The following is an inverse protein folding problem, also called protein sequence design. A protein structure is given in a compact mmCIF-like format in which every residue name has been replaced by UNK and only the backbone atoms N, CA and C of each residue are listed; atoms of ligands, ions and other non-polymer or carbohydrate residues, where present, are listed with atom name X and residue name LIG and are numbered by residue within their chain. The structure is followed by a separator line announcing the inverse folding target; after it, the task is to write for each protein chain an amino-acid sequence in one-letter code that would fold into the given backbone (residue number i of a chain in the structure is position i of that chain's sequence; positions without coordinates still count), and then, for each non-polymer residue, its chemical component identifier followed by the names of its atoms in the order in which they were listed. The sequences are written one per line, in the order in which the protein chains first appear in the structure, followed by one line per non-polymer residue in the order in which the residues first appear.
data_IF_138199215436
#
_entry.id   IF_138199215436
#
_cell.length_a   1.000
_cell.length_b   1.000
_cell.length_c   1.000
_cell.angle_alpha   90.00
_cell.angle_beta   90.00
_cell.angle_gamma   90.00
#
_symmetry.space_group_name_H-M   'P 1'
#
loop_
_entity.id
_entity.type
_entity.pdbx_description
1 polymer ?
#
# COMPACT_ATOMS: atom_id res chain seq x y z
N UNK A 1 11.18 -8.10 -21.86
CA UNK A 1 10.74 -6.23 -21.94
C UNK A 1 9.53 -6.27 -20.56
N UNK A 2 9.82 -4.94 -20.02
CA UNK A 2 9.52 -4.46 -19.15
C UNK A 2 8.28 -3.99 -19.46
N UNK A 3 6.93 -4.15 -18.96
CA UNK A 3 5.32 -4.23 -19.02
C UNK A 3 5.24 -2.42 -19.26
N UNK A 4 4.47 -2.43 -19.57
CA UNK A 4 4.05 -0.02 -19.45
C UNK A 4 3.82 -0.16 -17.97
N UNK A 5 3.25 -1.31 -17.64
CA UNK A 5 2.66 -0.96 -15.56
C UNK A 5 4.41 -1.14 -14.80
N UNK A 6 5.62 -1.80 -15.35
CA UNK A 6 6.42 -1.75 -14.72
C UNK A 6 7.14 -0.64 -14.48
N UNK A 7 7.56 0.35 -15.92
CA UNK A 7 7.86 1.42 -15.97
C UNK A 7 6.99 2.31 -15.16
N UNK A 8 5.48 2.25 -15.05
CA UNK A 8 4.59 3.33 -14.75
C UNK A 8 5.11 3.01 -13.04
N UNK A 9 5.26 1.95 -12.16
CA UNK A 9 5.37 1.35 -10.68
C UNK A 9 7.04 2.53 -11.06
N UNK A 10 8.07 1.83 -11.52
CA UNK A 10 9.56 2.35 -11.03
C UNK A 10 9.25 3.82 -11.07
N UNK A 11 8.67 4.89 -12.11
CA UNK A 11 8.46 6.23 -11.86
C UNK A 11 7.41 6.68 -10.59
N UNK A 12 6.23 5.69 -9.67
CA UNK A 12 5.91 5.65 -8.94
C UNK A 12 6.74 6.15 -7.70
N UNK A 13 7.45 4.57 -7.95
CA UNK A 13 8.35 4.52 -6.13
C UNK A 13 9.26 5.59 -5.78
N UNK A 14 9.66 6.25 -7.21
CA UNK A 14 10.70 7.19 -7.44
C UNK A 14 10.48 8.85 -6.55
N UNK A 15 9.08 8.51 -6.80
CA UNK A 15 8.36 10.34 -6.99
C UNK A 15 8.78 11.10 -5.72
N UNK A 16 9.13 12.41 -5.26
CA UNK A 16 9.38 13.26 -4.35
C UNK A 16 8.52 14.21 -4.48
N UNK A 17 7.93 14.69 -5.46
CA UNK A 17 6.82 15.65 -6.20
C UNK A 17 6.00 16.48 -4.90
N UNK A 18 6.09 16.02 -4.19
CA UNK A 18 4.76 16.35 -2.97
C UNK A 18 6.28 16.65 -1.52
N UNK A 19 6.63 17.68 -1.32
CA UNK A 19 7.37 17.79 -0.15
C UNK A 19 6.72 17.39 1.28
N UNK A 20 5.96 17.85 1.63
CA UNK A 20 5.05 17.81 2.85
C UNK A 20 4.83 16.11 2.93
N UNK A 21 4.22 15.29 1.76
CA UNK A 21 3.79 14.04 1.72
C UNK A 21 5.47 13.67 1.87
N UNK A 22 6.53 13.82 1.62
CA UNK A 22 7.82 12.90 1.39
C UNK A 22 8.10 12.98 2.78
N UNK A 23 8.17 14.40 2.88
CA UNK A 23 8.28 14.62 4.80
C UNK A 23 7.87 13.90 5.76
N UNK A 24 6.58 13.73 5.81
CA UNK A 24 5.56 12.97 6.51
C UNK A 24 5.66 11.60 6.36
N UNK A 25 5.91 10.86 5.56
CA UNK A 25 6.33 9.22 5.64
C UNK A 25 7.45 9.03 6.19
N UNK A 26 8.63 10.15 5.64
CA UNK A 26 9.78 9.28 5.93
C UNK A 26 9.40 9.90 7.44
N UNK A 27 9.59 10.65 7.97
CA UNK A 27 9.08 10.82 9.89
C UNK A 27 8.49 9.57 10.39
N UNK A 28 7.19 9.11 10.03
CA UNK A 28 6.50 8.05 10.12
C UNK A 28 7.95 6.02 9.89
N UNK A 29 8.37 6.85 8.82
CA UNK A 29 9.03 5.20 8.47
C UNK A 29 10.48 5.44 9.69
N UNK A 30 10.81 6.27 10.25
CA UNK A 30 12.02 6.54 11.38
C UNK A 30 11.31 6.21 12.77
N UNK A 31 10.33 7.07 13.14
CA UNK A 31 9.77 7.43 14.44
C UNK A 31 9.19 6.21 14.77
N UNK A 32 8.29 5.43 14.18
CA UNK A 32 7.33 4.34 13.97
C UNK A 32 6.27 4.76 14.94
N UNK A 33 5.69 3.58 15.22
CA UNK A 33 4.73 3.24 16.18
C UNK A 33 5.18 2.07 16.91
N UNK A 34 4.71 2.24 18.48
CA UNK A 34 5.22 1.31 19.56
C UNK A 34 5.10 -0.56 19.33
N UNK A 35 4.32 -0.16 18.66
CA UNK A 35 3.85 -2.09 18.55
C UNK A 35 4.78 -2.23 16.94
N UNK A 36 5.10 -1.10 16.13
CA UNK A 36 5.63 -1.50 14.70
C UNK A 36 7.12 -1.27 14.68
N UNK A 37 7.79 -0.77 16.10
CA UNK A 37 9.29 -0.23 16.25
C UNK A 37 10.27 -1.73 15.48
N UNK A 38 10.21 -2.10 15.58
CA UNK A 38 11.37 -3.62 15.42
C UNK A 38 11.06 -3.71 13.68
N UNK A 39 10.06 -2.91 13.06
CA UNK A 39 9.36 -3.62 11.59
C UNK A 39 10.72 -2.74 10.66
N UNK A 40 11.04 -2.93 9.60
CA UNK A 40 11.03 -2.69 8.29
C UNK A 40 9.94 -1.85 7.40
N UNK A 41 10.22 0.14 7.46
CA UNK A 41 8.47 0.34 7.07
C UNK A 41 9.37 0.93 5.71
N UNK A 42 8.36 0.38 4.65
CA UNK A 42 8.48 1.23 3.29
C UNK A 42 8.88 2.26 2.73
N UNK A 43 7.94 3.57 3.56
CA UNK A 43 8.48 5.17 3.32
C UNK A 43 8.82 5.10 2.53
N UNK A 44 8.06 5.14 1.14
CA UNK A 44 7.92 5.41 -0.18
C UNK A 44 6.81 5.66 -0.94
N UNK A 45 6.54 5.95 -1.72
CA UNK A 45 4.98 5.59 -2.78
C UNK A 45 5.00 4.24 -3.22
N UNK A 46 3.63 3.98 -2.58
CA UNK A 46 3.23 2.64 -3.10
C UNK A 46 2.58 2.18 -4.63
N UNK A 47 2.69 1.38 -4.99
CA UNK A 47 2.04 1.25 -6.35
C UNK A 47 0.48 0.41 -6.20
N UNK A 48 -0.39 0.24 -7.39
CA UNK A 48 -1.39 -0.86 -7.48
C UNK A 48 -0.80 -2.07 -7.27
N UNK A 49 -1.89 -2.97 -6.71
CA UNK A 49 -2.27 -4.27 -6.65
C UNK A 49 -3.03 -4.70 -6.98
N UNK A 50 -3.15 -5.98 -7.74
CA UNK A 50 -4.40 -6.63 -8.02
C UNK A 50 -3.98 -7.36 -9.29
N UNK A 51 -4.92 -8.11 -9.68
CA UNK A 51 -5.21 -8.65 -11.22
C UNK A 51 -5.04 -7.74 -12.13
N UNK A 52 -4.03 -7.77 -13.51
CA UNK A 52 -3.67 -6.79 -14.36
C UNK A 52 -4.77 -7.07 -15.73
N UNK A 53 -5.99 -8.03 -15.68
CA UNK A 53 -7.00 -8.51 -16.26
C UNK A 53 -8.19 -7.73 -15.23
N UNK A 54 -8.24 -7.00 -14.31
CA UNK A 54 -9.50 -7.13 -13.30
C UNK A 54 -9.91 -6.17 -14.42
N UNK A 55 -11.83 -6.69 -13.75
CA UNK A 55 -12.65 -5.94 -14.42
C UNK A 55 -12.89 -4.61 -13.00
N UNK A 56 -12.50 -4.85 -12.10
CA UNK A 56 -13.38 -3.88 -11.25
C UNK A 56 -11.54 -3.03 -10.79
N UNK A 57 -11.91 -1.85 -10.29
CA UNK A 57 -11.04 -0.87 -9.86
C UNK A 57 -11.33 -0.47 -8.42
N UNK A 58 -10.53 -0.98 -7.54
CA UNK A 58 -10.72 0.12 -6.04
C UNK A 58 -9.87 1.07 -6.18
N UNK A 59 -10.43 2.25 -5.85
CA UNK A 59 -9.48 3.60 -5.87
C UNK A 59 -9.41 3.80 -4.28
N UNK A 60 -8.66 4.36 -3.43
CA UNK A 60 -8.47 4.56 -1.76
C UNK A 60 -8.38 5.89 -2.26
N UNK A 61 -8.47 6.44 -0.75
CA UNK A 61 -8.18 8.30 -0.46
C UNK A 61 -6.66 8.27 -0.44
N UNK A 62 -5.67 7.28 0.42
CA UNK A 62 -4.09 7.71 0.68
C UNK A 62 -4.05 6.53 1.30
N UNK A 63 -2.93 6.40 1.75
CA UNK A 63 -1.97 4.76 2.19
C UNK A 63 -2.06 5.59 3.96
N UNK A 64 -2.11 4.93 4.48
CA UNK A 64 -1.98 4.79 6.31
C UNK A 64 -0.74 5.07 6.33
N UNK A 65 -0.47 5.83 7.52
CA UNK A 65 0.90 6.06 7.66
C UNK A 65 1.35 4.77 8.83
N UNK A 66 0.29 3.97 8.97
CA UNK A 66 1.04 2.46 9.59
C UNK A 66 0.62 1.16 8.82
N UNK A 67 -0.27 1.66 7.76
CA UNK A 67 -0.52 0.83 6.38
C UNK A 67 0.44 0.47 5.70
N UNK A 68 -0.24 0.92 4.26
CA UNK A 68 0.67 0.75 3.24
C UNK A 68 2.10 1.63 3.35
N UNK A 69 1.85 2.59 4.29
CA UNK A 69 3.37 3.40 4.55
C UNK A 69 4.46 2.73 5.18
N UNK A 70 3.86 1.41 5.77
CA UNK A 70 4.42 0.42 6.86
C UNK A 70 5.36 -0.47 5.51
N UNK A 71 3.83 -1.20 4.93
CA UNK A 71 3.92 -2.53 4.73
C UNK A 71 4.13 -2.03 2.71
N UNK A 72 4.18 -1.38 2.20
CA UNK A 72 4.77 -1.22 1.11
C UNK A 72 3.34 -1.54 0.00
N UNK A 73 2.25 -2.16 0.40
CA UNK A 73 1.43 -2.71 -0.37
C UNK A 73 -0.23 -1.73 -0.29
N UNK A 74 -0.56 -1.66 -1.25
CA UNK A 74 -2.03 -0.91 -1.05
C UNK A 74 -2.95 -1.98 -0.26
N UNK A 75 -4.00 -1.55 0.83
CA UNK A 75 -5.18 -1.81 1.46
C UNK A 75 -4.25 -2.92 2.51
N UNK A 76 -3.39 -3.10 3.04
CA UNK A 76 -2.07 -3.62 3.78
C UNK A 76 -1.97 -2.70 5.22
N UNK A 77 -1.82 -3.81 6.03
CA UNK A 77 -1.11 -3.39 7.76
C UNK A 77 -2.25 -2.29 8.49
N UNK A 78 -3.74 -2.59 7.82
CA UNK A 78 -4.35 -1.62 8.98
C UNK A 78 -6.01 -1.90 8.94
N UNK A 79 -6.58 -1.13 10.07
CA UNK A 79 -8.35 -2.35 10.42
C UNK A 79 -8.68 -1.67 9.33
N UNK A 80 -8.44 -0.75 8.34
CA UNK A 80 -9.17 -0.18 6.94
C UNK A 80 -9.00 -1.41 6.35
N UNK A 81 -8.00 -2.43 6.14
CA UNK A 81 -7.38 -2.98 5.08
C UNK A 81 -7.82 -4.40 5.43
N UNK A 82 -8.14 -4.77 6.84
CA UNK A 82 -8.59 -6.06 7.19
C UNK A 82 -9.84 -5.73 6.82
N UNK A 83 -10.67 -5.16 6.96
CA UNK A 83 -12.35 -4.51 6.60
C UNK A 83 -12.64 -5.05 5.07
N UNK A 84 -12.30 -4.23 4.48
CA UNK A 84 -11.71 -4.68 3.02
C UNK A 84 -11.82 -5.70 2.42
N UNK A 85 -10.60 -6.28 2.90
CA UNK A 85 -10.41 -8.27 2.51
C UNK A 85 -11.45 -8.77 2.99
N UNK A 86 -11.84 -8.85 4.22
CA UNK A 86 -12.96 -9.75 4.79
C UNK A 86 -14.44 -9.39 4.16
N UNK A 87 -14.55 -8.59 3.47
CA UNK A 87 -15.97 -7.76 2.38
C UNK A 87 -15.34 -8.48 0.65
N UNK A 88 -13.98 -8.30 0.72
CA UNK A 88 -13.67 -9.03 -1.09
C UNK A 88 -13.85 -10.68 -0.92
N UNK A 89 -13.55 -10.99 -0.05
CA UNK A 89 -13.38 -12.52 0.29
C UNK A 89 -14.91 -13.04 0.49
N UNK A 90 -15.82 -12.34 1.43
CA UNK A 90 -16.97 -12.95 1.44
C UNK A 90 -17.64 -12.65 -0.05
N UNK A 91 -17.52 -11.72 -0.64
CA UNK A 91 -17.84 -12.04 -1.83
C UNK A 91 -17.41 -12.26 -3.49
N UNK A 92 -16.33 -12.87 -2.90
CA UNK A 92 -15.62 -13.77 -3.93
C UNK A 92 -14.54 -13.27 -4.72
N UNK A 93 -14.27 -12.29 -4.16
CA UNK A 93 -13.20 -10.80 -4.99
C UNK A 93 -11.72 -11.29 -4.91
N UNK A 94 -11.75 -11.69 -3.71
CA UNK A 94 -10.16 -12.71 -3.09
C UNK A 94 -10.16 -14.10 -3.19
N UNK A 95 -8.81 -14.18 -3.09
CA UNK A 95 -8.55 -15.96 -2.68
C UNK A 95 -7.89 -15.92 -1.16
N UNK A 96 -8.12 -15.02 -0.04
CA UNK A 96 -7.74 -14.71 1.17
C UNK A 96 -8.98 -13.57 1.66
N UNK A 97 -8.98 -14.23 2.94
CA UNK A 97 -9.80 -13.06 4.27
C UNK A 97 -9.05 -12.09 4.40
N UNK A 98 -7.44 -11.73 4.41
CA UNK A 98 -6.73 -10.84 5.04
C UNK A 98 -6.20 -10.97 3.85
N UNK A 99 -5.09 -9.68 4.11
CA UNK A 99 -4.24 -9.00 3.13
C UNK A 99 -2.68 -8.82 4.16
N UNK A 100 -1.73 -10.30 4.37
CA UNK A 100 -0.80 -10.05 5.10
C UNK A 100 0.22 -10.16 3.95
N UNK A 101 1.00 -9.45 4.60
CA UNK A 101 2.71 -9.15 3.80
C UNK A 101 3.95 -10.24 4.65
#
# INVERSE_FOLDING_TARGET
MTTSLTKLNEKIITCRKCPRLVNFRKKIATEKRKQYMNQIYWGRPITGYGDIKAQLLMIGLAPAAHGGNRTGRVFTGDQSSDFLFKCLFSSGLSNQPSSTY
#
